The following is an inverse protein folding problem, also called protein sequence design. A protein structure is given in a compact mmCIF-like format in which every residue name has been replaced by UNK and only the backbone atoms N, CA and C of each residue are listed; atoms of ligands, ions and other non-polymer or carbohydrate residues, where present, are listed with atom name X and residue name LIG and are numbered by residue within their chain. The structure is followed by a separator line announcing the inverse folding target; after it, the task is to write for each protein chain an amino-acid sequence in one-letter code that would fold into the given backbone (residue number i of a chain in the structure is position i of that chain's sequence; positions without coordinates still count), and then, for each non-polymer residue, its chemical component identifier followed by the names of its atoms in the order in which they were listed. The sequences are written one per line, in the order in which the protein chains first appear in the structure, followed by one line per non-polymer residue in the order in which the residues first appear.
data_IF_014775109523
#
_entry.id   IF_014775109523
#
_cell.length_a   1.000
_cell.length_b   1.000
_cell.length_c   1.000
_cell.angle_alpha   90.00
_cell.angle_beta   90.00
_cell.angle_gamma   90.00
#
_symmetry.space_group_name_H-M   'P 1'
#
loop_
_entity.id
_entity.type
_entity.pdbx_description
1 polymer ?
#
# COMPACT_ATOMS: atom_id res chain seq x y z
N UNK A 1 -0.03 -21.30 -7.85
CA UNK A 1 0.52 -22.14 -7.02
C UNK A 1 1.79 -22.04 -6.27
N UNK A 2 2.16 -21.91 -4.99
CA UNK A 2 3.68 -21.12 -4.27
C UNK A 2 4.56 -21.99 -5.19
N UNK A 3 5.53 -21.41 -5.81
CA UNK A 3 6.30 -22.45 -6.56
C UNK A 3 7.25 -22.91 -5.73
N UNK A 4 8.71 -24.04 -5.72
CA UNK A 4 9.64 -23.58 -4.53
C UNK A 4 10.41 -22.34 -5.09
N UNK A 5 10.28 -22.00 -5.99
CA UNK A 5 11.73 -20.98 -6.31
C UNK A 5 11.00 -19.67 -5.26
N UNK A 6 9.56 -19.40 -5.40
CA UNK A 6 8.90 -18.21 -4.82
C UNK A 6 9.01 -18.63 -3.09
N UNK A 7 8.51 -19.94 -2.67
CA UNK A 7 8.87 -20.58 -1.49
C UNK A 7 10.44 -19.59 -0.93
N UNK A 8 11.72 -20.21 -1.84
CA UNK A 8 12.81 -20.16 -1.21
C UNK A 8 13.42 -18.58 -1.20
N UNK A 9 12.34 -17.36 -2.26
CA UNK A 9 13.21 -16.31 -2.36
C UNK A 9 11.76 -15.78 -1.08
N UNK A 10 10.93 -16.02 -0.58
CA UNK A 10 9.88 -15.41 0.31
C UNK A 10 10.70 -15.84 1.69
N UNK A 11 11.06 -17.10 2.23
CA UNK A 11 11.44 -17.55 3.42
C UNK A 11 13.00 -17.79 3.30
N UNK A 12 14.02 -17.24 2.40
CA UNK A 12 15.32 -17.31 2.56
C UNK A 12 15.58 -15.95 3.48
N UNK A 13 16.35 -16.19 4.14
CA UNK A 13 16.87 -15.48 4.96
C UNK A 13 18.04 -14.69 4.32
N UNK A 14 18.10 -14.18 3.58
CA UNK A 14 19.31 -13.79 2.90
C UNK A 14 18.44 -12.87 1.58
N UNK A 15 17.73 -13.22 1.60
CA UNK A 15 16.81 -13.59 -0.20
C UNK A 15 15.63 -11.89 0.13
N UNK A 16 16.22 -11.05 -0.89
CA UNK A 16 15.41 -9.62 -1.19
C UNK A 16 14.24 -10.26 -1.98
N UNK A 17 12.84 -9.50 -1.17
CA UNK A 17 11.37 -9.18 -1.57
C UNK A 17 12.06 -8.15 -2.79
N UNK A 18 11.25 -8.96 -4.05
CA UNK A 18 11.27 -8.43 -5.23
C UNK A 18 9.93 -7.78 -5.34
N UNK A 19 9.52 -6.45 -6.14
CA UNK A 19 8.77 -5.83 -6.46
C UNK A 19 7.66 -6.43 -6.45
N UNK A 20 6.92 -7.72 -6.76
CA UNK A 20 5.80 -8.15 -7.47
C UNK A 20 5.59 -8.82 -6.09
N UNK A 21 6.46 -9.39 -5.19
CA UNK A 21 6.04 -10.15 -4.13
C UNK A 21 5.51 -8.62 -2.87
N UNK A 22 5.82 -7.45 -3.07
CA UNK A 22 5.66 -6.41 -2.04
C UNK A 22 4.02 -5.89 -2.45
N UNK A 23 4.05 -5.84 -3.78
CA UNK A 23 2.85 -6.01 -4.99
C UNK A 23 1.50 -6.72 -4.43
N UNK A 24 1.83 -7.92 -4.70
CA UNK A 24 0.89 -8.85 -4.02
C UNK A 24 0.43 -9.10 -2.55
N UNK A 25 1.23 -8.44 -1.85
CA UNK A 25 0.98 -8.29 -0.95
C UNK A 25 0.07 -7.02 -0.18
N UNK A 26 0.81 -6.10 -0.88
CA UNK A 26 -0.34 -5.29 -0.72
C UNK A 26 -1.76 -5.01 -1.62
N UNK A 27 -1.89 -5.49 -2.56
CA UNK A 27 -2.70 -6.20 -3.09
C UNK A 27 -3.64 -6.93 -1.91
N UNK A 28 -2.80 -7.75 -1.17
CA UNK A 28 -3.83 -9.00 -0.55
C UNK A 28 -4.23 -7.88 1.28
N UNK A 29 -3.90 -6.58 1.39
CA UNK A 29 -4.10 -5.75 2.22
C UNK A 29 -4.93 -5.27 2.02
N UNK A 30 -5.29 -4.68 0.90
CA UNK A 30 -6.19 -3.52 -0.06
C UNK A 30 -7.58 -4.79 -0.28
N UNK A 31 -7.50 -6.02 -0.54
CA UNK A 31 -8.20 -6.97 -0.93
C UNK A 31 -9.39 -7.41 0.31
N UNK A 32 -8.17 -8.03 1.30
CA UNK A 32 -9.25 -8.24 2.65
C UNK A 32 -9.19 -7.03 3.65
N UNK A 33 -8.83 -5.79 3.51
CA UNK A 33 -9.96 -4.70 4.03
C UNK A 33 -11.35 -4.24 3.18
N UNK A 34 -11.48 -4.29 1.71
CA UNK A 34 -12.18 -4.40 0.62
C UNK A 34 -13.39 -5.31 1.49
N UNK A 35 -13.02 -6.28 1.41
CA UNK A 35 -13.69 -7.24 1.74
C UNK A 35 -14.55 -7.36 3.37
N UNK A 36 -13.73 -6.73 4.15
CA UNK A 36 -14.18 -6.37 5.90
C UNK A 36 -13.85 -7.75 6.47
N UNK A 37 -12.78 -8.42 5.58
CA UNK A 37 -12.64 -9.92 6.37
C UNK A 37 -11.29 -9.07 7.48
N UNK A 38 -11.02 -8.08 6.92
CA UNK A 38 -10.33 -6.86 8.30
C UNK A 38 -10.87 -5.84 8.34
N UNK A 39 -11.31 -5.45 9.59
CA UNK A 39 -11.80 -4.18 10.25
C UNK A 39 -11.01 -3.03 10.59
N UNK A 40 -9.93 -2.50 9.89
CA UNK A 40 -9.13 -1.18 10.43
C UNK A 40 -9.83 -0.04 10.15
N UNK A 41 -9.52 0.76 11.14
CA UNK A 41 -10.08 2.28 11.09
C UNK A 41 -9.50 2.86 9.85
N UNK A 42 -10.75 2.86 9.13
CA UNK A 42 -10.00 4.04 8.13
C UNK A 42 -9.13 4.02 7.45
N UNK A 43 -8.52 3.11 6.60
CA UNK A 43 -7.12 3.15 6.17
C UNK A 43 -7.66 3.07 4.36
N UNK A 44 -6.69 3.69 3.72
CA UNK A 44 -6.28 3.83 2.52
C UNK A 44 -5.15 3.53 2.27
N UNK A 45 -4.90 2.53 1.26
CA UNK A 45 -3.33 2.47 0.40
C UNK A 45 -2.82 3.24 -0.73
N UNK A 46 -2.15 4.03 -0.39
CA UNK A 46 -1.00 5.26 -1.60
C UNK A 46 -0.35 4.11 -2.33
N UNK A 47 -0.68 3.64 -3.89
CA UNK A 47 0.39 3.12 -4.63
C UNK A 47 1.74 4.07 -5.12
N UNK A 48 2.39 3.38 -5.63
CA UNK A 48 3.75 4.17 -5.83
C UNK A 48 3.68 5.36 -7.02
N UNK A 49 2.46 4.92 -8.21
CA UNK A 49 2.12 5.95 -8.82
C UNK A 49 1.39 6.99 -8.23
N UNK A 50 0.86 6.99 -7.57
CA UNK A 50 -0.20 7.69 -6.86
C UNK A 50 0.78 8.67 -5.76
N UNK A 51 1.55 8.26 -5.39
CA UNK A 51 2.79 9.33 -3.95
C UNK A 51 3.58 9.80 -5.53
N UNK A 52 4.34 9.19 -6.33
CA UNK A 52 4.63 10.10 -7.75
C UNK A 52 4.10 11.06 -8.53
N UNK A 53 2.59 10.61 -8.67
CA UNK A 53 2.06 11.81 -9.15
C UNK A 53 1.35 13.13 -7.88
N UNK A 54 1.55 12.59 -6.67
CA UNK A 54 1.54 14.06 -5.37
C UNK A 54 2.44 14.88 -5.49
N UNK A 55 3.69 13.98 -5.79
CA UNK A 55 5.02 14.93 -5.74
C UNK A 55 5.07 15.56 -6.76
N UNK A 56 4.79 14.86 -8.21
CA UNK A 56 4.79 15.98 -9.31
C UNK A 56 3.94 17.09 -9.29
N UNK A 57 2.68 16.78 -8.88
CA UNK A 57 1.50 17.98 -8.68
C UNK A 57 1.74 18.89 -7.76
N UNK A 58 2.58 18.58 -6.42
CA UNK A 58 2.96 19.41 -5.60
C UNK A 58 4.18 20.53 -6.19
N UNK A 59 5.43 20.10 -7.15
CA UNK A 59 5.90 21.07 -7.56
C UNK A 59 5.68 22.12 -8.70
N UNK A 60 4.33 21.35 -9.25
CA UNK A 60 3.57 22.68 -10.19
C UNK A 60 2.82 23.54 -9.22
N UNK A 61 2.39 23.22 -8.20
CA UNK A 61 1.68 23.16 -7.36
C UNK A 61 2.66 24.99 -6.80
N UNK A 62 3.85 24.25 -6.74
CA UNK A 62 4.80 25.05 -6.14
C UNK A 62 5.05 26.85 -6.74
N UNK A 63 5.15 26.15 -8.11
CA UNK A 63 5.65 26.84 -9.43
C UNK A 63 4.32 28.22 -9.64
N UNK A 64 3.53 27.98 -9.24
CA UNK A 64 2.13 28.79 -9.67
C UNK A 64 0.35 28.37 -9.29
N UNK A 65 0.59 28.70 -7.69
CA UNK A 65 -0.50 28.57 -7.05
C UNK A 65 -2.11 28.99 -7.71
N UNK A 66 -2.03 29.98 -8.17
CA UNK A 66 -3.45 30.27 -8.98
C UNK A 66 -3.68 30.02 -9.79
N UNK A 67 -2.88 28.86 -11.17
CA UNK A 67 -2.86 28.45 -12.14
C UNK A 67 -3.05 26.54 -12.01
N UNK A 68 -2.84 26.28 -10.54
CA UNK A 68 -2.58 24.88 -10.60
C UNK A 68 -3.88 24.32 -10.55
N UNK A 69 -4.13 23.36 -11.95
CA UNK A 69 -5.09 22.53 -11.56
C UNK A 69 -4.54 20.66 -11.35
N UNK A 70 -5.92 20.22 -10.39
CA UNK A 70 -5.48 18.97 -10.15
C UNK A 70 -5.33 17.92 -11.68
N UNK A 71 -4.84 17.24 -11.28
CA UNK A 71 -4.77 16.32 -13.01
C UNK A 71 -5.50 15.31 -12.29
N UNK A 72 -6.20 14.96 -13.35
CA UNK A 72 -7.44 13.86 -13.44
C UNK A 72 -7.01 12.72 -12.77
N UNK A 73 -5.92 11.88 -13.02
CA UNK A 73 -5.57 10.59 -12.11
C UNK A 73 -5.12 11.31 -11.20
N UNK A 74 -4.76 12.17 -10.28
CA UNK A 74 -4.69 12.41 -9.16
C UNK A 74 -6.39 12.42 -8.21
N UNK A 75 -6.95 12.76 -8.66
CA UNK A 75 -8.69 13.57 -8.53
C UNK A 75 -8.98 11.53 -8.38
N UNK A 76 -9.20 10.95 -9.51
CA UNK A 76 -9.28 9.50 -9.74
C UNK A 76 -8.88 8.70 -8.77
N UNK A 77 -8.01 9.09 -7.64
CA UNK A 77 -7.40 8.42 -6.61
C UNK A 77 -8.04 9.24 -5.50
N UNK A 78 -7.95 10.58 -5.09
CA UNK A 78 -9.14 10.66 -4.49
C UNK A 78 -10.06 10.28 -4.44
N UNK A 79 -10.76 10.04 -4.56
CA UNK A 79 -12.63 9.91 -5.26
C UNK A 79 -12.52 8.24 -4.93
N UNK A 80 -11.13 7.24 -5.04
CA UNK A 80 -11.01 6.37 -4.77
C UNK A 80 -11.93 5.17 -5.99
N UNK A 81 -11.97 6.09 -7.02
CA UNK A 81 -12.22 4.96 -8.46
C UNK A 81 -10.48 4.43 -8.97
N UNK A 82 -9.79 4.75 -8.23
CA UNK A 82 -8.01 3.95 -8.54
C UNK A 82 -7.77 3.89 -7.21
N UNK A 83 -6.85 2.47 -7.18
CA UNK A 83 -6.83 1.80 -8.14
C UNK A 83 -7.96 1.01 -8.59
N UNK A 84 -7.57 0.57 -9.99
CA UNK A 84 -9.26 -0.19 -10.60
C UNK A 84 -9.63 -1.39 -9.76
N UNK A 85 -9.18 -1.94 -8.66
CA UNK A 85 -9.04 -3.24 -8.31
C UNK A 85 -8.98 -2.62 -6.50
N UNK A 86 -10.11 -3.03 -5.96
CA UNK A 86 -10.13 -2.76 -4.24
C UNK A 86 -10.92 -1.09 -4.38
N UNK A 87 -11.57 -1.11 -5.14
CA UNK A 87 -12.23 0.77 -5.58
C UNK A 87 -12.95 0.28 -4.41
N UNK A 88 -12.74 1.88 -2.70
CA UNK A 88 -13.93 1.75 -2.35
C UNK A 88 -14.96 3.37 -2.72
N UNK A 89 -14.71 4.07 -3.76
CA UNK A 89 -15.07 4.95 -3.76
C UNK A 89 -15.49 5.83 -2.57
N UNK A 90 -14.60 5.74 -1.98
CA UNK A 90 -14.13 6.48 -0.76
C UNK A 90 -13.06 7.93 -1.04
N UNK A 91 -13.88 8.79 -0.57
CA UNK A 91 -12.81 9.94 -0.83
C UNK A 91 -11.65 10.27 0.13
N UNK A 92 -10.93 10.26 -0.25
CA UNK A 92 -9.57 10.29 0.64
C UNK A 92 -9.98 11.83 1.88
N UNK A 93 -10.85 12.52 1.17
CA UNK A 93 -10.92 13.70 1.66
C UNK A 93 -12.40 13.80 2.77
N UNK A 94 -12.70 12.97 2.81
CA UNK A 94 -14.29 12.73 3.55
C UNK A 94 -14.07 11.37 4.48
N UNK A 95 -13.60 10.07 3.80
CA UNK A 95 -13.67 8.97 4.40
C UNK A 95 -12.48 8.64 5.10
N UNK A 96 -11.62 8.54 4.45
CA UNK A 96 -10.35 8.38 5.05
C UNK A 96 -9.72 9.56 5.93
N UNK A 97 -9.97 11.12 5.62
CA UNK A 97 -9.10 11.94 6.12
C UNK A 97 -10.26 13.52 6.51
N UNK A 98 -11.26 13.30 7.30
CA UNK A 98 -12.01 14.37 7.62
C UNK A 98 -11.09 16.38 6.67
N UNK A 99 -11.06 15.94 5.65
CA UNK A 99 -10.02 17.45 5.08
C UNK A 99 -11.05 18.69 5.26
N UNK A 100 -12.45 18.49 4.39
CA UNK A 100 -13.43 19.20 4.42
C UNK A 100 -13.47 20.45 5.22
N UNK A 101 -13.79 19.82 6.69
CA UNK A 101 -14.46 20.91 8.00
C UNK A 101 -13.06 21.31 8.58
N UNK A 102 -11.95 20.72 9.15
CA UNK A 102 -11.04 22.02 9.45
C UNK A 102 -9.60 21.98 8.98
N UNK A 103 -8.74 23.23 8.38
CA UNK A 103 -7.76 23.84 7.82
C UNK A 103 -6.70 22.85 9.31
N UNK A 104 -6.96 21.83 10.05
CA UNK A 104 -6.05 21.52 11.08
C UNK A 104 -4.95 21.06 10.05
N UNK A 105 -3.90 21.80 10.74
CA UNK A 105 -2.11 21.29 10.33
C UNK A 105 -1.92 19.52 10.76
N UNK A 106 -1.86 19.27 9.81
CA UNK A 106 -1.47 17.77 9.58
C UNK A 106 -0.24 17.82 10.41
N UNK A 107 -0.71 16.59 11.62
CA UNK A 107 0.59 16.35 12.43
C UNK A 107 1.54 15.57 11.86
N UNK A 108 2.81 15.14 11.46
CA UNK A 108 3.39 13.98 11.04
C UNK A 108 3.95 13.61 12.39
N UNK A 109 3.76 12.57 12.87
CA UNK A 109 3.98 11.33 13.71
C UNK A 109 5.25 10.60 12.99
N UNK A 110 6.35 10.88 13.11
CA UNK A 110 7.39 9.17 13.51
C UNK A 110 7.09 8.09 14.22
N UNK A 111 6.37 6.73 13.19
CA UNK A 111 6.70 5.68 14.20
C UNK A 111 7.82 5.49 14.63
N UNK A 112 7.67 5.01 15.54
CA UNK A 112 9.17 4.49 16.11
C UNK A 112 10.08 3.04 16.22
N UNK A 113 10.73 3.56 15.18
CA UNK A 113 11.66 2.03 14.96
C UNK A 113 13.32 2.15 15.55
N UNK A 114 13.34 0.55 16.56
CA UNK A 114 14.33 0.14 17.14
C UNK A 114 15.47 0.58 16.19
N UNK A 115 16.91 1.42 16.97
CA UNK A 115 18.21 1.49 15.79
C UNK A 115 18.63 0.31 15.59
N UNK A 116 19.52 -0.29 14.73
CA UNK A 116 20.24 -1.08 14.15
C UNK A 116 19.40 -2.19 14.27
N UNK A 117 18.09 -2.70 13.10
CA UNK A 117 17.29 -3.88 12.55
C UNK A 117 17.66 -3.76 10.92
N UNK A 118 17.75 -4.89 10.90
CA UNK A 118 17.59 -5.68 9.27
C UNK A 118 19.20 -5.73 9.47
N UNK A 119 19.78 -6.37 10.38
CA UNK A 119 21.17 -7.28 10.47
C UNK A 119 21.89 -7.69 9.06
N UNK A 120 20.26 -8.38 8.55
CA UNK A 120 21.04 -9.27 7.46
C UNK A 120 20.97 -8.45 6.78
N UNK A 121 20.83 -7.36 6.05
CA UNK A 121 20.74 -6.09 4.98
C UNK A 121 19.92 -6.91 3.92
N UNK A 122 18.99 -7.38 4.15
CA UNK A 122 18.04 -7.99 3.21
C UNK A 122 16.42 -8.36 3.77
N UNK A 123 15.70 -8.00 4.64
CA UNK A 123 14.80 -7.57 5.09
C UNK A 123 14.10 -6.86 5.07
N UNK A 124 14.60 -5.54 4.16
CA UNK A 124 14.08 -4.11 4.10
C UNK A 124 12.25 -4.25 3.72
N UNK A 125 12.31 -4.88 2.76
CA UNK A 125 10.72 -5.57 2.30
C UNK A 125 10.04 -6.26 3.16
N UNK A 126 10.62 -7.18 3.78
CA UNK A 126 9.88 -7.67 5.17
C UNK A 126 9.37 -7.13 6.24
N UNK A 127 10.35 -6.02 6.89
CA UNK A 127 9.88 -4.97 7.78
C UNK A 127 8.80 -3.80 6.98
N UNK A 128 8.81 -3.58 6.18
CA UNK A 128 8.09 -2.40 5.79
C UNK A 128 6.71 -3.13 4.77
N UNK A 129 6.27 -4.82 4.76
CA UNK A 129 5.20 -4.95 4.67
C UNK A 129 4.52 -5.37 6.23
N UNK A 130 5.55 -5.84 6.94
CA UNK A 130 5.11 -5.54 8.56
C UNK A 130 4.83 -4.72 9.27
N UNK A 131 5.24 -3.21 8.97
CA UNK A 131 5.05 -2.48 9.76
C UNK A 131 3.50 -1.89 9.01
N UNK A 132 3.08 -2.03 7.78
CA UNK A 132 2.41 -1.70 6.94
C UNK A 132 0.96 -2.49 7.44
N UNK A 133 1.63 -3.76 7.88
CA UNK A 133 0.37 -4.52 8.52
C UNK A 133 -0.11 -5.09 9.91
N UNK A 134 0.98 -3.87 10.84
CA UNK A 134 0.88 -3.87 12.30
C UNK A 134 0.36 -2.44 12.49
N UNK A 135 0.57 -1.42 11.18
CA UNK A 135 -0.24 0.06 11.38
C UNK A 135 -1.68 -0.51 11.20
N UNK A 136 -1.91 -1.30 10.11
CA UNK A 136 -3.10 -1.63 9.61
C UNK A 136 -4.28 -1.95 9.99
N UNK A 137 -3.55 -2.96 11.19
CA UNK A 137 -4.37 -3.47 12.31
C UNK A 137 -4.31 -3.37 13.67
N UNK A 138 -3.89 -2.51 13.74
CA UNK A 138 -3.59 -1.65 15.18
C UNK A 138 -2.93 -2.72 16.22
N UNK A 139 -1.64 -3.28 15.41
CA UNK A 139 -0.58 -4.27 16.29
C UNK A 139 0.52 -3.48 17.10
N UNK A 140 1.15 -3.94 17.96
CA UNK A 140 2.35 -3.54 18.30
C UNK A 140 3.75 -3.93 17.55
N UNK A 141 4.84 -2.69 17.33
CA UNK A 141 5.92 -3.02 16.57
C UNK A 141 6.67 -3.65 17.20
N UNK A 142 6.58 -3.96 18.69
CA UNK A 142 7.51 -4.85 18.76
C UNK A 142 7.72 -6.71 18.33
N UNK A 143 6.63 -6.52 17.47
CA UNK A 143 6.36 -7.71 16.43
C UNK A 143 7.77 -7.69 15.26
N UNK A 144 7.76 -6.55 15.15
CA UNK A 144 8.91 -6.49 13.99
C UNK A 144 10.74 -6.25 14.31
N UNK A 145 10.72 -7.12 14.55
CA UNK A 145 12.60 -7.20 14.81
C UNK A 145 13.58 -8.37 14.09
N UNK A 146 14.59 -8.06 14.72
CA UNK A 146 15.41 -9.16 13.81
C UNK A 146 15.75 -10.60 14.08
N UNK A 147 15.00 -11.16 15.40
CA UNK A 147 14.49 -11.97 16.22
C UNK A 147 13.48 -12.87 15.66
N UNK A 148 12.45 -12.31 15.14
CA UNK A 148 11.29 -12.86 14.82
C UNK A 148 11.02 -12.66 13.24
N UNK A 149 12.15 -11.99 12.42
CA UNK A 149 12.25 -11.85 10.97
C UNK A 149 11.56 -13.08 10.08
N UNK A 150 12.67 -14.37 10.44
CA UNK A 150 11.90 -15.59 9.88
C UNK A 150 10.62 -15.60 10.15
N UNK A 151 10.00 -15.86 11.20
CA UNK A 151 9.00 -16.00 11.56
C UNK A 151 7.44 -14.74 10.68
N UNK A 152 8.05 -13.83 10.47
CA UNK A 152 7.35 -12.63 9.59
C UNK A 152 7.73 -13.49 8.02
N UNK A 153 8.80 -13.71 7.54
CA UNK A 153 9.36 -14.51 6.34
C UNK A 153 8.19 -15.60 5.91
N UNK A 154 7.82 -16.54 7.00
CA UNK A 154 7.22 -17.12 6.70
C UNK A 154 5.67 -17.26 7.12
N UNK A 155 4.93 -16.05 7.60
CA UNK A 155 3.93 -15.48 7.52
C UNK A 155 3.46 -14.79 6.40
N UNK A 156 4.09 -14.00 5.99
CA UNK A 156 3.83 -13.61 3.89
C UNK A 156 3.74 -14.93 3.24
N UNK A 157 4.63 -16.03 3.23
CA UNK A 157 5.00 -17.19 2.51
C UNK A 157 3.28 -17.72 2.80
N UNK A 158 2.76 -17.98 4.11
CA UNK A 158 1.41 -18.73 4.38
C UNK A 158 0.38 -17.72 4.08
N UNK A 159 0.54 -16.44 4.02
CA UNK A 159 -0.61 -15.47 3.44
C UNK A 159 -1.01 -15.54 1.75
N UNK A 160 -0.01 -15.38 1.15
CA UNK A 160 0.26 -15.70 -0.30
C UNK A 160 -0.53 -17.11 -0.42
N UNK A 161 0.14 -17.80 0.49
CA UNK A 161 -0.70 -19.45 0.11
C UNK A 161 -1.96 -19.29 0.42
N UNK A 162 -2.36 -18.73 1.69
CA UNK A 162 -4.41 -18.83 1.74
C UNK A 162 -4.55 -18.03 0.83
N UNK A 163 -4.23 -16.74 0.53
CA UNK A 163 -5.06 -15.80 -0.29
C UNK A 163 -4.94 -16.95 -2.42
N UNK A 164 -3.97 -17.76 -2.20
CA UNK A 164 -3.98 -18.62 -3.81
C UNK A 164 -4.90 -19.58 -3.20
N UNK A 165 -6.00 -20.21 -2.63
CA UNK A 165 -6.59 -21.24 -1.86
C UNK A 165 -8.32 -20.42 -1.95
N UNK A 166 -8.20 -18.96 -1.68
CA UNK A 166 -9.56 -18.34 -1.27
C UNK A 166 -10.50 -18.11 -2.52
N UNK A 167 -11.25 -18.58 -2.63
CA UNK A 167 -12.34 -19.05 -4.31
C UNK A 167 -12.43 -17.33 -4.61
N UNK A 168 -12.67 -16.30 -3.50
CA UNK A 168 -13.24 -14.79 -4.24
C UNK A 168 -11.77 -13.81 -4.27
N UNK A 169 -10.87 -14.06 -3.19
CA UNK A 169 -9.18 -13.62 -3.94
C UNK A 169 -8.77 -13.95 -5.67
N UNK A 170 -9.41 -15.31 -5.49
CA UNK A 170 -9.15 -16.13 -6.97
C UNK A 170 -9.84 -15.25 -8.07
N UNK A 171 -11.08 -15.21 -7.84
CA UNK A 171 -11.98 -14.67 -9.10
C UNK A 171 -11.75 -13.38 -9.14
N UNK A 172 -11.55 -12.50 -8.03
CA UNK A 172 -10.97 -10.66 -8.14
C UNK A 172 -9.88 -11.02 -8.80
N UNK A 173 -8.66 -11.44 -8.51
CA UNK A 173 -6.95 -11.73 -9.29
C UNK A 173 -7.44 -12.39 -10.88
N UNK A 174 -8.15 -13.15 -11.22
CA UNK A 174 -8.61 -13.36 -12.12
C UNK A 174 -9.26 -11.68 -13.21
N UNK A 175 -9.74 -11.36 -12.42
CA UNK A 175 -10.47 -9.89 -12.98
C UNK A 175 -9.30 -8.93 -12.95
N UNK A 176 -8.26 -9.03 -12.72
CA UNK A 176 -6.87 -7.92 -11.99
C UNK A 176 -6.25 -7.34 -13.18
N UNK A 177 -6.52 -6.12 -13.55
CA UNK A 177 -6.20 -5.20 -14.49
C UNK A 177 -5.13 -4.54 -13.88
N UNK A 178 -3.64 -4.37 -14.01
CA UNK A 178 -2.72 -4.00 -13.41
C UNK A 178 -2.86 -2.02 -13.92
N UNK A 179 -2.68 -1.53 -12.89
CA UNK A 179 -2.47 0.34 -13.24
C UNK A 179 -1.84 0.61 -14.60
N UNK A 180 -2.70 0.98 -15.62
CA UNK A 180 -2.03 1.49 -17.13
C UNK A 180 -1.21 2.31 -16.46
N UNK A 181 0.45 2.84 -16.76
CA UNK A 181 0.48 4.17 -16.98
C UNK A 181 0.16 5.23 -17.78
N UNK A 182 -0.31 5.32 -17.11
CA UNK A 182 -1.18 6.66 -17.79
C UNK A 182 0.04 7.94 -18.18
N UNK A 183 0.51 8.04 -18.75
CA UNK A 183 1.08 9.36 -19.54
C UNK A 183 0.44 9.92 -20.34
N UNK A 184 0.20 11.72 -19.58
CA UNK A 184 -0.47 12.86 -20.27
C UNK A 184 -1.96 13.35 -19.72
N UNK A 185 -2.36 14.04 -20.04
CA UNK A 185 -1.76 15.42 -20.05
C UNK A 185 -3.04 16.35 -19.07
N UNK A 186 -2.65 17.91 -18.76
CA UNK A 186 -3.33 18.76 -17.84
C UNK A 186 -4.76 18.90 -18.39
N UNK A 187 -5.78 18.26 -17.68
CA UNK A 187 -7.06 18.96 -17.85
C UNK A 187 -7.25 19.86 -16.86
N UNK A 188 -8.09 20.80 -17.91
CA UNK A 188 -8.93 21.78 -17.05
C UNK A 188 -10.43 21.45 -16.55
N UNK A 189 -10.71 21.41 -15.59
CA UNK A 189 -11.60 20.98 -14.71
C UNK A 189 -12.43 22.25 -14.70
N UNK A 190 -13.85 22.04 -15.01
CA UNK A 190 -14.98 23.25 -15.29
C UNK A 190 -15.62 23.40 -13.55
#
# INVERSE_FOLDING_TARGET
MLTSELAARIMGPTEWLLNHEIDAMMYLFTEMTTLRRWEPSKVAFMSCMFSNQMKTSFEEFRKDKKKFKVLELLHRYDIGELPAHGRTRLMWDLDVTCIRQQLKQYTVSYAPMPYLLNKSNSDCGVYALKHIECHLLGLDFSLVNDNNIREARQKIAYDLWEAANDPEIILRMAQYTPPKMIINPLVELD
#
